data_IF_496133024048
#
_entry.id   IF_496133024048
#
_cell.length_a   1.000
_cell.length_b   1.000
_cell.length_c   1.000
_cell.angle_alpha   90.00
_cell.angle_beta   90.00
_cell.angle_gamma   90.00
#
_symmetry.space_group_name_H-M   'P 1'
#
loop_
_entity.id
_entity.type
_entity.pdbx_description
1 polymer ?
#
# COMPACT_ATOMS: atom_id res chain seq x y z
N UNK A 1 -7.78 9.24 -9.65
CA UNK A 1 -6.81 9.20 -8.69
C UNK A 1 -6.67 7.55 -8.70
N UNK A 2 -5.59 7.04 -8.69
CA UNK A 2 -5.21 5.44 -8.92
C UNK A 2 -4.60 4.95 -7.46
N UNK A 3 -5.59 4.06 -6.77
CA UNK A 3 -4.65 4.13 -5.22
C UNK A 3 -4.26 2.38 -5.02
N UNK A 4 -3.22 2.13 -4.14
CA UNK A 4 -3.29 0.69 -3.84
C UNK A 4 -3.27 0.68 -2.23
N UNK A 5 -3.86 -0.38 -1.78
CA UNK A 5 -3.49 -1.10 -0.78
C UNK A 5 -3.00 -1.90 -0.32
N UNK A 6 -1.57 -1.91 0.31
CA UNK A 6 -0.96 -4.04 0.81
C UNK A 6 -1.27 -4.05 2.09
N UNK A 7 -1.42 -5.33 2.29
CA UNK A 7 -1.83 -5.35 3.29
C UNK A 7 -1.20 -6.74 3.92
N UNK A 8 -0.37 -7.84 4.98
CA UNK A 8 0.08 -8.68 5.14
C UNK A 8 -0.22 -10.00 4.97
N UNK A 9 -2.02 -10.41 5.00
CA UNK A 9 -2.17 -11.64 4.82
C UNK A 9 -3.96 -11.66 4.44
N UNK A 10 -4.64 -12.96 3.97
CA UNK A 10 -5.81 -12.88 2.93
C UNK A 10 -6.90 -12.50 3.47
N UNK A 11 -6.81 -13.15 5.33
CA UNK A 11 -7.91 -12.48 6.01
C UNK A 11 -8.24 -10.58 5.84
N UNK A 12 -7.17 -9.70 5.82
CA UNK A 12 -7.11 -8.44 5.60
C UNK A 12 -7.53 -8.20 4.01
N UNK A 13 -7.09 -8.66 3.24
CA UNK A 13 -7.39 -8.75 1.74
C UNK A 13 -9.15 -8.76 1.97
N UNK A 14 -9.91 -10.09 2.26
CA UNK A 14 -10.94 -10.47 2.02
C UNK A 14 -11.62 -9.55 2.65
N UNK A 15 -11.73 -9.06 4.18
CA UNK A 15 -12.20 -7.99 4.93
C UNK A 15 -11.94 -6.36 4.12
N UNK A 16 -10.74 -6.08 3.82
CA UNK A 16 -10.98 -5.01 3.31
C UNK A 16 -11.95 -4.69 1.43
N UNK A 17 -12.11 -5.90 0.94
CA UNK A 17 -13.17 -5.70 -0.54
C UNK A 17 -14.17 -5.65 0.00
N UNK A 18 -14.78 -6.62 1.29
CA UNK A 18 -15.83 -6.72 1.57
C UNK A 18 -16.46 -5.31 2.46
N UNK A 19 -15.96 -4.38 2.72
CA UNK A 19 -15.95 -3.06 3.18
C UNK A 19 -16.15 -2.55 2.33
N UNK A 20 -15.36 -2.40 1.14
CA UNK A 20 -14.97 -1.19 0.16
C UNK A 20 -16.16 -1.49 -0.73
N UNK A 21 -16.66 -2.65 -1.29
CA UNK A 21 -18.04 -2.65 -1.43
C UNK A 21 -18.98 -2.47 -1.10
N UNK A 22 -19.43 -3.15 0.23
CA UNK A 22 -20.23 -3.10 0.97
C UNK A 22 -20.91 -1.69 1.82
N UNK A 23 -20.23 -1.17 2.16
CA UNK A 23 -20.32 -0.19 3.31
C UNK A 23 -19.78 1.31 2.26
N UNK A 24 -18.35 1.43 1.42
CA UNK A 24 -18.32 2.51 0.68
C UNK A 24 -18.89 2.65 -1.05
N UNK A 25 -18.95 1.84 -1.11
CA UNK A 25 -19.54 1.33 -2.71
C UNK A 25 -18.63 1.22 -3.88
N UNK A 26 -17.85 0.67 -3.58
CA UNK A 26 -17.00 0.41 -5.13
C UNK A 26 -17.16 -0.84 -5.75
N UNK A 27 -17.13 -0.42 -6.74
CA UNK A 27 -17.47 -1.48 -8.06
C UNK A 27 -16.39 -2.33 -7.65
N UNK A 28 -16.50 -3.76 -7.74
CA UNK A 28 -15.34 -5.15 -7.76
C UNK A 28 -15.33 -5.24 -9.46
N UNK A 29 -14.32 -5.32 -10.05
CA UNK A 29 -13.92 -5.21 -11.29
C UNK A 29 -13.00 -6.75 -11.93
N UNK A 30 -13.22 -7.39 -9.96
CA UNK A 30 -12.30 -9.10 -10.49
C UNK A 30 -11.18 -9.06 -9.87
N UNK A 31 -10.71 -10.34 -10.29
CA UNK A 31 -9.46 -10.59 -10.33
C UNK A 31 -8.62 -10.28 -10.72
N UNK A 32 -7.61 -9.41 -11.10
CA UNK A 32 -6.57 -8.34 -12.03
C UNK A 32 -6.26 -9.54 -12.48
N UNK A 33 -6.16 -9.19 -13.98
CA UNK A 33 -5.71 -10.24 -15.03
C UNK A 33 -4.35 -10.41 -15.28
N UNK A 34 -3.61 -8.68 -14.46
CA UNK A 34 -2.54 -8.40 -13.93
C UNK A 34 -1.47 -9.85 -13.92
N UNK A 35 -1.03 -10.50 -14.99
CA UNK A 35 -0.12 -11.41 -14.38
C UNK A 35 0.86 -10.69 -12.72
N UNK A 36 0.24 -10.36 -11.71
CA UNK A 36 1.07 -9.52 -10.30
C UNK A 36 2.82 -10.61 -10.28
N UNK A 37 3.03 -9.89 -10.58
CA UNK A 37 4.35 -10.67 -9.93
C UNK A 37 3.93 -11.12 -8.49
N UNK A 38 3.56 -12.45 -8.40
CA UNK A 38 3.34 -13.68 -7.75
C UNK A 38 4.42 -13.94 -6.51
N UNK A 39 5.64 -13.33 -6.69
CA UNK A 39 6.19 -13.42 -5.63
C UNK A 39 6.33 -12.53 -4.80
N UNK A 40 5.56 -11.25 -4.64
CA UNK A 40 5.44 -9.96 -4.02
C UNK A 40 3.75 -10.08 -3.57
N UNK A 41 3.00 -10.49 -4.38
CA UNK A 41 1.50 -10.68 -3.83
C UNK A 41 0.78 -11.89 -4.09
N UNK A 42 0.33 -12.43 -3.10
CA UNK A 42 -0.46 -13.51 -3.35
C UNK A 42 -2.24 -13.31 -3.71
N UNK A 43 -2.51 -12.26 -3.78
CA UNK A 43 -3.93 -12.30 -3.92
C UNK A 43 -3.79 -10.37 -4.58
N UNK A 44 -4.50 -10.10 -6.01
CA UNK A 44 -4.90 -8.87 -6.43
C UNK A 44 -6.08 -8.89 -6.82
N UNK A 45 -6.87 -7.86 -6.33
CA UNK A 45 -7.81 -7.20 -6.92
C UNK A 45 -8.57 -5.60 -6.74
N UNK A 46 -8.74 -5.55 -8.07
CA UNK A 46 -9.15 -4.24 -8.41
C UNK A 46 -10.18 -3.84 -8.43
N UNK A 47 -10.88 -2.57 -7.54
CA UNK A 47 -12.17 -1.97 -7.43
C UNK A 47 -12.39 -0.48 -8.65
N UNK A 48 -13.38 -0.12 -8.62
CA UNK A 48 -13.75 1.18 -9.51
C UNK A 48 -14.64 1.81 -8.23
N UNK A 49 -14.45 3.46 -8.40
CA UNK A 49 -15.48 3.92 -7.94
C UNK A 49 -15.78 5.32 -8.45
N UNK A 50 -16.38 5.55 -9.20
CA UNK A 50 -16.50 6.89 -10.55
C UNK A 50 -15.18 6.86 -11.38
N UNK A 51 -14.51 8.31 -11.19
CA UNK A 51 -13.24 7.98 -11.74
C UNK A 51 -11.93 7.14 -10.85
N UNK A 52 -12.18 7.16 -9.76
CA UNK A 52 -11.62 6.19 -8.68
C UNK A 52 -10.74 5.08 -9.06
N UNK A 53 -9.80 4.63 -8.98
CA UNK A 53 -9.40 3.29 -9.02
C UNK A 53 -8.69 2.74 -7.47
N UNK A 54 -8.98 1.47 -7.44
CA UNK A 54 -8.10 1.12 -5.82
C UNK A 54 -7.61 -0.13 -6.60
N UNK A 55 -6.71 -0.88 -6.41
CA UNK A 55 -5.88 -2.24 -6.02
C UNK A 55 -5.85 -2.44 -4.35
N UNK A 56 -6.24 -3.58 -4.39
CA UNK A 56 -6.09 -4.45 -2.80
C UNK A 56 -5.40 -5.83 -3.25
N UNK A 57 -3.52 -5.53 -2.67
CA UNK A 57 -3.13 -6.48 -3.33
C UNK A 57 -2.86 -6.97 -1.50
N UNK A 58 -2.52 -8.41 -0.73
CA UNK A 58 -2.41 -9.52 -0.03
C UNK A 58 -0.86 -9.88 -0.06
N UNK A 59 0.06 -9.82 0.44
CA UNK A 59 1.41 -10.44 0.41
C UNK A 59 1.91 -11.28 0.82
N UNK A 60 0.85 -12.02 1.07
CA UNK A 60 0.61 -13.76 1.60
C UNK A 60 1.90 -13.48 3.38
N UNK A 61 1.96 -12.95 4.08
CA UNK A 61 2.44 -12.49 5.29
C UNK A 61 3.21 -11.59 5.88
N UNK A 62 3.63 -11.06 6.58
CA UNK A 62 4.34 -10.07 7.45
C UNK A 62 5.57 -9.76 6.40
N UNK A 63 6.28 -10.75 6.52
CA UNK A 63 7.82 -10.71 5.68
C UNK A 63 7.91 -10.45 4.30
N UNK A 64 6.61 -10.34 3.91
CA UNK A 64 6.80 -9.76 2.30
C UNK A 64 6.16 -8.56 2.21
N UNK A 65 5.42 -8.06 2.82
CA UNK A 65 5.26 -6.50 3.21
C UNK A 65 6.06 -5.60 2.98
N UNK A 66 6.98 -5.25 3.35
CA UNK A 66 8.00 -4.81 2.76
C UNK A 66 8.50 -4.85 1.76
N UNK A 67 8.82 -5.72 0.92
CA UNK A 67 9.77 -6.36 -0.23
C UNK A 67 8.05 -5.90 -1.54
N UNK A 68 7.13 -5.72 -0.98
CA UNK A 68 6.27 -5.68 -1.90
C UNK A 68 5.45 -4.18 -2.04
N UNK A 69 5.96 -3.46 -1.04
CA UNK A 69 5.58 -2.14 -0.87
C UNK A 69 7.17 -1.30 -1.43
N UNK A 70 8.68 -2.18 -1.43
CA UNK A 70 9.42 -1.58 -1.77
C UNK A 70 9.25 -2.17 -4.21
N UNK A 71 8.82 -3.39 -4.30
CA UNK A 71 8.35 -3.24 -5.48
C UNK A 71 7.72 -1.98 -5.94
N UNK A 72 6.67 -2.00 -5.04
CA UNK A 72 5.54 -0.47 -5.86
C UNK A 72 6.20 0.67 -6.08
N UNK A 73 7.25 1.02 -5.18
CA UNK A 73 7.96 2.25 -4.83
C UNK A 73 8.77 2.18 -6.42
N UNK A 74 9.47 0.76 -6.80
CA UNK A 74 9.95 0.88 -8.20
C UNK A 74 9.33 0.84 -9.22
N UNK A 75 7.95 0.15 -9.05
CA UNK A 75 7.09 0.63 -10.66
C UNK A 75 6.62 1.53 -10.39
N UNK A 76 6.29 2.50 -9.54
CA UNK A 76 6.11 3.64 -9.62
C UNK A 76 7.04 4.56 -10.26
N UNK A 77 8.46 4.42 -9.94
CA UNK A 77 9.54 5.18 -10.51
C UNK A 77 9.76 4.85 -12.01
N UNK A 78 9.41 3.97 -12.39
CA UNK A 78 9.69 3.23 -13.98
C UNK A 78 8.18 3.52 -14.57
N UNK A 79 6.88 3.47 -14.37
CA UNK A 79 6.24 3.48 -14.86
C UNK A 79 5.75 4.98 -15.30
N UNK A 80 5.04 4.62 -16.65
CA UNK A 80 4.16 6.28 -16.98
C UNK A 80 3.44 6.96 -15.91
N UNK A 81 3.36 8.09 -16.33
CA UNK A 81 2.28 8.63 -15.20
C UNK A 81 1.19 8.39 -15.12
N UNK A 82 0.70 7.90 -16.31
CA UNK A 82 -1.00 7.47 -16.43
C UNK A 82 -0.99 6.02 -15.53
N UNK A 83 -0.15 5.02 -15.36
CA UNK A 83 0.11 3.63 -14.59
C UNK A 83 0.60 3.78 -13.52
N UNK A 84 1.50 4.79 -12.65
CA UNK A 84 1.76 5.00 -11.48
C UNK A 84 0.35 5.40 -10.50
N UNK A 85 0.69 4.59 -9.43
CA UNK A 85 -0.23 4.96 -8.25
C UNK A 85 0.07 6.10 -7.51
N UNK A 86 -0.81 7.15 -7.34
CA UNK A 86 -1.02 8.13 -6.90
C UNK A 86 -0.96 8.07 -5.16
N UNK A 87 -1.91 7.00 -4.35
CA UNK A 87 -1.20 6.83 -3.07
C UNK A 87 -0.93 5.15 -2.89
N UNK A 88 -0.10 5.45 -2.20
CA UNK A 88 0.04 3.74 -1.34
C UNK A 88 -0.42 3.58 0.17
N UNK A 89 -0.91 2.57 0.47
CA UNK A 89 -1.38 2.45 1.91
C UNK A 89 -1.08 1.09 2.37
N UNK A 90 -0.05 1.33 3.63
CA UNK A 90 0.30 0.41 4.11
C UNK A 90 -0.87 0.12 5.15
N UNK A 91 -1.48 -1.27 4.78
CA UNK A 91 -1.90 -1.64 6.28
C UNK A 91 -0.93 -2.55 6.94
N UNK A 92 -0.89 -2.78 8.32
CA UNK A 92 0.22 -3.48 8.85
C UNK A 92 -0.49 -3.79 10.24
N UNK A 93 -1.03 -4.85 10.62
CA UNK A 93 -0.92 -5.72 12.08
C UNK A 93 0.34 -5.12 13.25
N UNK A 94 0.24 -4.89 13.91
CA UNK A 94 1.76 -4.36 14.44
C UNK A 94 1.01 -3.78 16.01
N UNK A 95 1.74 -4.92 17.11
CA UNK A 95 0.87 -5.34 18.43
C UNK A 95 1.74 -4.04 19.10
N UNK A 96 3.16 -3.72 19.33
CA UNK A 96 4.08 -2.63 20.09
C UNK A 96 4.60 -1.98 19.40
N UNK A 97 5.36 -0.99 20.20
CA UNK A 97 5.65 0.41 19.33
C UNK A 97 6.95 0.25 19.29
N UNK A 98 8.02 -0.95 19.70
CA UNK A 98 9.21 -1.06 19.08
C UNK A 98 8.95 -1.30 17.73
N UNK A 99 8.19 -2.48 17.38
CA UNK A 99 8.06 -3.26 16.12
C UNK A 99 7.46 -2.15 15.34
N UNK A 100 6.87 -1.39 15.51
CA UNK A 100 6.31 -0.26 14.53
C UNK A 100 7.05 0.70 14.19
N UNK A 101 8.01 1.35 15.32
CA UNK A 101 9.41 2.60 15.17
C UNK A 101 10.36 1.45 13.95
N UNK A 102 10.52 0.09 14.17
CA UNK A 102 11.38 -0.23 12.91
C UNK A 102 11.10 -0.23 11.90
N UNK A 103 9.68 -0.83 11.78
CA UNK A 103 8.79 -1.25 10.78
C UNK A 103 8.49 0.66 9.65
N UNK A 104 8.35 1.49 10.63
CA UNK A 104 8.62 2.76 9.83
C UNK A 104 9.79 3.37 9.52
N UNK A 105 11.28 3.21 10.40
CA UNK A 105 12.43 2.99 9.61
C UNK A 105 12.73 2.97 8.46
N UNK A 106 11.94 1.36 8.37
CA UNK A 106 12.43 0.28 6.80
C UNK A 106 11.89 1.07 6.14
N UNK A 107 10.29 1.33 6.33
CA UNK A 107 9.33 2.02 4.94
C UNK A 107 10.48 3.65 4.76
N UNK A 108 10.72 4.66 5.81
CA UNK A 108 11.80 5.54 5.22
C UNK A 108 12.95 5.14 4.87
N UNK A 109 13.62 4.16 4.94
CA UNK A 109 14.95 3.96 4.65
C UNK A 109 14.52 3.16 2.84
N UNK A 110 13.62 2.77 2.86
CA UNK A 110 12.93 2.13 1.58
C UNK A 110 12.79 3.66 0.75
N UNK A 111 12.09 4.55 1.37
CA UNK A 111 11.79 6.04 0.18
C UNK A 111 12.74 6.88 0.38
N UNK A 112 13.93 6.76 1.38
CA UNK A 112 14.89 7.57 1.68
C UNK A 112 16.16 7.57 0.06
N UNK A 113 16.04 6.57 -0.25
CA UNK A 113 16.78 6.00 -1.56
C UNK A 113 16.46 7.11 -2.69
N UNK A 114 15.40 8.00 -2.37
CA UNK A 114 14.90 8.74 -3.52
C UNK A 114 14.83 10.37 -2.86
N UNK A 115 15.87 10.47 -1.98
CA UNK A 115 15.66 12.01 -1.28
C UNK A 115 14.45 12.33 -0.85
N UNK A 116 13.65 11.72 0.22
CA UNK A 116 12.65 12.36 0.30
C UNK A 116 12.52 12.14 2.07
N UNK A 117 12.13 13.20 2.56
CA UNK A 117 12.40 13.58 4.22
C UNK A 117 10.61 13.10 4.64
N UNK A 118 10.91 12.17 5.26
CA UNK A 118 9.49 11.55 6.08
C UNK A 118 9.58 11.25 7.41
N UNK A 119 9.10 12.15 8.07
CA UNK A 119 8.94 12.11 9.78
C UNK A 119 7.74 11.43 9.92
N UNK A 120 8.05 9.90 10.15
CA UNK A 120 6.94 9.26 10.65
C UNK A 120 6.73 8.38 12.32
N UNK A 121 6.30 9.40 12.71
CA UNK A 121 5.52 8.44 14.15
C UNK A 121 4.34 7.54 14.15
N UNK A 122 4.87 6.16 13.61
CA UNK A 122 3.66 6.00 13.67
C UNK A 122 2.98 4.91 15.15
N UNK A 123 2.29 5.65 15.72
CA UNK A 123 1.46 4.47 16.62
C UNK A 123 0.58 3.53 16.11
N UNK A 124 -0.06 2.97 17.74
CA UNK A 124 -0.66 1.56 16.80
C UNK A 124 -2.45 2.80 16.79
N UNK A 125 -3.34 1.98 16.21
CA UNK A 125 -4.31 2.43 15.57
C UNK A 125 -3.99 3.75 15.16
N UNK A 126 -3.37 4.08 14.51
CA UNK A 126 -2.64 5.62 13.76
C UNK A 126 -3.11 5.56 12.15
N UNK A 127 -3.34 6.53 11.38
CA UNK A 127 -3.26 6.93 10.45
C UNK A 127 -1.86 7.67 10.08
N UNK A 128 -1.07 7.13 9.64
CA UNK A 128 0.31 8.40 9.37
C UNK A 128 0.99 8.34 7.86
N UNK A 129 0.92 9.32 7.24
CA UNK A 129 1.03 9.49 5.91
C UNK A 129 2.00 10.77 5.47
N UNK A 130 2.98 10.35 4.56
CA UNK A 130 3.84 11.05 4.24
C UNK A 130 3.72 11.35 2.18
N UNK A 131 4.71 11.90 1.89
CA UNK A 131 4.77 12.11 0.19
C UNK A 131 6.61 11.70 -0.12
N UNK A 132 6.27 11.39 -1.10
CA UNK A 132 7.56 11.49 -1.72
C UNK A 132 7.09 11.84 -3.53
N UNK A 133 8.45 11.81 -3.89
CA UNK A 133 8.45 12.13 -5.64
C UNK A 133 8.75 11.41 -6.43
N UNK A 134 8.29 10.79 -7.45
CA UNK A 134 8.55 9.88 -7.85
C UNK A 134 9.15 10.40 -9.15
N UNK A 135 9.81 9.64 -10.35
CA UNK A 135 10.80 9.72 -11.55
C UNK A 135 10.13 10.74 -11.98
N UNK A 136 8.81 11.14 -12.30
CA UNK A 136 7.87 12.15 -12.93
C UNK A 136 8.11 13.34 -12.11
N UNK A 137 8.35 13.28 -10.89
CA UNK A 137 8.33 14.48 -10.07
C UNK A 137 6.66 15.19 -9.57
N UNK A 138 6.27 13.90 -9.72
CA UNK A 138 4.88 14.05 -9.08
C UNK A 138 4.48 13.43 -7.26
N UNK A 139 4.31 14.31 -7.06
CA UNK A 139 3.87 14.29 -4.91
C UNK A 139 3.18 12.52 -5.10
N UNK A 140 3.78 11.32 -4.46
CA UNK A 140 3.11 10.66 -4.20
C UNK A 140 2.48 10.21 -2.88
N UNK A 141 1.61 9.82 -2.43
CA UNK A 141 0.85 9.81 -0.90
C UNK A 141 1.38 8.67 -0.28
N UNK A 142 2.03 8.06 0.76
CA UNK A 142 2.72 6.81 1.49
C UNK A 142 1.49 7.09 2.98
N UNK A 143 1.05 5.96 3.05
CA UNK A 143 0.01 6.36 4.68
C UNK A 143 0.62 4.77 5.12
N UNK A 144 0.95 4.75 6.24
CA UNK A 144 0.59 3.62 6.75
C UNK A 144 -0.38 3.32 8.24
N UNK A 145 -1.12 2.22 8.09
CA UNK A 145 -1.97 2.11 9.24
C UNK A 145 -2.30 0.62 9.84
N UNK A 146 -1.62 1.10 11.08
CA UNK A 146 -1.12 0.21 12.05
C UNK A 146 -2.30 -0.34 12.86
N UNK A 147 -2.25 -1.24 13.52
CA UNK A 147 -3.73 -1.57 14.48
C UNK A 147 -3.34 -3.33 14.67
N UNK A 148 -4.05 -3.23 16.13
CA UNK A 148 -4.41 -4.48 16.58
C UNK A 148 -5.43 -4.90 15.72
N UNK A 149 -6.10 -6.13 15.09
CA UNK A 149 -7.12 -6.48 14.59
C UNK A 149 -7.49 -7.80 15.31
#
# INVERSE_FOLDING_TARGET
MKNIILCEGSTDYVLLQYFMRKVYGWEDKGKSNEKSNSRYFKSVRTMMKESDSLSIRGCGGAKNLLPGFQYMVEYNNLSSESEAFDRIVILTDRDDAGTEAEFSKNVEDILNEGNVRIDMNVCNDCWVECYYHNGHGNAISVAIVSGSF
#
